data_IF_467511432440
#
_entry.id   IF_467511432440
#
_cell.length_a   1.000
_cell.length_b   1.000
_cell.length_c   1.000
_cell.angle_alpha   90.00
_cell.angle_beta   90.00
_cell.angle_gamma   90.00
#
_symmetry.space_group_name_H-M   'P 1'
#
loop_
_entity.id
_entity.type
_entity.pdbx_description
1 polymer ?
#
# COMPACT_ATOMS: atom_id res chain seq x y z
N UNK A 1 -20.86 33.76 5.65
CA UNK A 1 -20.75 32.72 6.14
C UNK A 1 -21.90 31.93 5.76
N UNK A 2 -21.67 30.70 4.79
CA UNK A 2 -22.38 29.90 4.52
C UNK A 2 -22.07 28.57 4.71
N UNK A 3 -22.93 27.60 5.42
CA UNK A 3 -22.70 26.15 5.90
C UNK A 3 -23.39 25.74 6.87
N UNK A 4 -24.66 25.33 6.67
CA UNK A 4 -25.92 24.82 6.78
C UNK A 4 -25.19 23.30 7.41
N UNK A 5 -24.24 23.36 8.48
CA UNK A 5 -24.16 22.23 9.21
C UNK A 5 -25.11 21.60 10.18
N UNK A 6 -26.11 20.99 9.31
CA UNK A 6 -27.43 20.86 10.57
C UNK A 6 -26.59 19.40 11.34
N UNK A 7 -25.81 19.10 12.65
CA UNK A 7 -25.12 18.49 12.87
C UNK A 7 -26.13 17.30 13.81
N UNK A 8 -26.13 16.41 13.15
CA UNK A 8 -26.32 15.40 13.80
C UNK A 8 -24.93 14.80 14.43
N UNK A 9 -24.41 14.88 15.69
CA UNK A 9 -23.98 14.55 16.44
C UNK A 9 -23.28 13.19 16.04
N UNK A 10 -21.79 12.85 15.52
CA UNK A 10 -21.57 11.76 14.70
C UNK A 10 -20.94 10.55 16.21
N UNK A 11 -21.66 9.56 16.73
CA UNK A 11 -20.85 8.48 17.56
C UNK A 11 -20.73 7.75 17.02
N UNK A 12 -19.33 6.58 17.42
CA UNK A 12 -18.24 6.08 16.87
C UNK A 12 -18.14 5.31 18.62
N UNK A 13 -17.80 3.76 18.09
CA UNK A 13 -17.35 3.15 18.90
C UNK A 13 -16.07 2.58 18.09
N UNK A 14 -14.56 1.77 18.52
CA UNK A 14 -13.54 1.38 17.97
C UNK A 14 -13.67 0.17 18.59
N UNK A 15 -14.39 -0.63 17.82
CA UNK A 15 -14.41 -2.11 18.02
C UNK A 15 -13.24 -3.25 18.02
N UNK A 16 -12.44 -2.42 17.42
CA UNK A 16 -11.31 -3.29 17.05
C UNK A 16 -10.07 -2.35 16.81
N UNK A 17 -9.12 -2.20 17.31
CA UNK A 17 -7.75 -1.51 16.63
C UNK A 17 -7.21 -2.39 16.06
N UNK A 18 -6.63 -2.46 15.12
CA UNK A 18 -6.23 -3.76 13.79
C UNK A 18 -4.77 -2.89 13.65
N UNK A 19 -4.09 -2.04 13.59
CA UNK A 19 -2.63 -1.59 13.66
C UNK A 19 -2.72 0.05 12.99
N UNK A 20 -1.78 0.12 13.61
CA UNK A 20 -1.21 2.32 12.97
C UNK A 20 -0.33 1.59 11.46
N UNK A 21 -0.80 2.95 10.54
CA UNK A 21 0.01 2.78 9.14
C UNK A 21 1.33 3.82 9.19
N UNK A 22 0.99 4.42 10.40
CA UNK A 22 1.94 5.71 10.35
C UNK A 22 1.78 6.58 11.84
N UNK A 23 2.38 7.03 12.51
CA UNK A 23 2.38 7.99 13.68
C UNK A 23 3.24 9.49 13.24
N UNK A 24 2.72 10.50 13.82
CA UNK A 24 2.95 11.77 13.47
C UNK A 24 3.57 12.63 14.73
N UNK A 25 4.21 13.11 14.49
CA UNK A 25 4.90 14.35 15.89
C UNK A 25 4.17 15.09 16.58
N UNK A 26 3.02 15.53 16.42
CA UNK A 26 2.13 15.79 16.72
C UNK A 26 1.32 14.74 17.82
N UNK A 27 1.76 13.49 17.75
CA UNK A 27 1.02 12.33 18.55
C UNK A 27 -0.13 11.62 17.77
N UNK A 28 -0.69 12.27 16.70
CA UNK A 28 -2.01 11.71 16.25
C UNK A 28 -1.09 10.52 15.23
N UNK A 29 -1.93 9.92 15.00
CA UNK A 29 -1.67 8.28 14.60
C UNK A 29 -2.92 7.77 13.06
N UNK A 30 -2.28 7.54 12.00
CA UNK A 30 -3.10 6.97 10.86
C UNK A 30 -2.84 5.64 11.66
N UNK A 31 -4.19 5.24 11.42
CA UNK A 31 -5.12 4.29 11.83
C UNK A 31 -5.87 3.54 10.71
N UNK A 32 -5.82 1.77 10.85
CA UNK A 32 -7.05 1.08 10.38
C UNK A 32 -7.65 -0.25 11.71
N UNK A 33 -8.83 0.54 11.47
CA UNK A 33 -9.50 0.05 12.87
C UNK A 33 -11.07 -0.42 12.26
N UNK A 34 -11.55 -1.21 12.96
CA UNK A 34 -13.04 -1.87 13.06
C UNK A 34 -13.94 -0.88 13.93
N UNK A 35 -14.80 0.11 12.99
CA UNK A 35 -15.82 1.13 14.00
C UNK A 35 -16.83 0.89 13.16
N UNK A 36 -17.56 1.16 14.66
CA UNK A 36 -19.37 0.74 14.53
C UNK A 36 -19.91 2.80 14.63
N UNK A 37 -20.45 2.87 13.96
CA UNK A 37 -20.75 4.23 13.26
C UNK A 37 -22.33 4.54 13.65
N UNK A 38 -22.35 5.21 14.43
CA UNK A 38 -23.56 5.85 14.92
C UNK A 38 -24.77 4.29 15.51
N UNK A 39 -23.69 3.11 15.89
CA UNK A 39 -24.42 1.88 16.49
C UNK A 39 -24.93 1.05 15.44
N UNK A 40 -24.30 1.29 14.10
CA UNK A 40 -24.43 0.68 13.36
C UNK A 40 -23.67 -1.00 13.25
N UNK A 41 -23.64 -1.14 11.90
CA UNK A 41 -22.86 -2.34 11.97
C UNK A 41 -20.82 -2.50 12.05
N UNK A 42 -19.82 -2.52 12.53
CA UNK A 42 -18.96 -2.28 12.52
C UNK A 42 -17.78 -2.46 11.27
N UNK A 43 -17.35 -1.24 10.61
CA UNK A 43 -16.98 -1.68 9.62
C UNK A 43 -15.39 -1.17 9.16
N UNK A 44 -14.15 -1.67 8.11
CA UNK A 44 -13.01 -0.90 8.33
C UNK A 44 -13.45 0.38 8.01
N UNK A 45 -12.38 1.13 8.67
CA UNK A 45 -11.69 2.51 8.77
C UNK A 45 -10.68 2.60 8.98
N UNK A 46 -9.96 4.01 7.24
CA UNK A 46 -8.88 4.47 8.02
C UNK A 46 -8.93 6.03 7.89
N UNK A 47 -8.55 6.40 9.02
CA UNK A 47 -8.79 7.70 9.24
C UNK A 47 -7.28 8.16 10.62
N UNK A 48 -7.11 9.22 10.13
CA UNK A 48 -6.17 9.58 11.60
C UNK A 48 -7.42 10.09 13.53
N UNK A 49 -6.24 9.13 14.07
CA UNK A 49 -6.67 9.78 15.41
C UNK A 49 -6.17 10.88 16.01
N UNK A 50 -6.71 11.42 17.04
CA UNK A 50 -6.21 12.06 18.55
C UNK A 50 -5.40 10.89 19.91
N UNK A 51 -4.51 11.27 19.90
CA UNK A 51 -3.88 9.93 20.96
C UNK A 51 -5.05 9.54 22.31
N UNK A 52 -5.84 10.23 21.99
CA UNK A 52 -6.65 9.63 23.16
C UNK A 52 -7.89 8.95 22.45
N UNK A 53 -8.10 9.14 20.85
CA UNK A 53 -8.93 8.62 20.41
C UNK A 53 -10.29 9.21 20.47
N UNK A 54 -10.38 10.68 20.75
CA UNK A 54 -11.76 11.69 21.32
C UNK A 54 -11.57 12.24 19.85
N UNK A 55 -10.84 12.66 18.82
CA UNK A 55 -11.01 13.48 18.02
C UNK A 55 -10.61 12.57 16.71
N UNK A 56 -10.96 13.21 15.58
CA UNK A 56 -11.28 12.07 14.15
C UNK A 56 -10.56 13.18 13.03
N UNK A 57 -9.45 12.93 12.22
CA UNK A 57 -9.44 13.65 10.69
C UNK A 57 -10.83 12.85 10.14
N UNK A 58 -10.94 13.71 8.90
CA UNK A 58 -11.82 13.30 7.52
C UNK A 58 -11.01 11.72 7.24
N UNK A 59 -11.26 10.19 7.00
CA UNK A 59 -10.87 9.29 6.27
C UNK A 59 -12.07 8.33 5.55
N UNK A 60 -11.45 7.27 5.43
CA UNK A 60 -12.00 6.31 4.50
C UNK A 60 -13.09 5.16 5.06
N UNK A 61 -14.57 5.30 5.13
CA UNK A 61 -15.18 3.76 5.92
C UNK A 61 -15.00 3.20 4.56
N UNK A 62 -14.68 1.40 4.94
CA UNK A 62 -14.86 0.46 4.10
C UNK A 62 -15.93 -0.52 4.62
N UNK A 63 -16.82 -1.05 3.61
CA UNK A 63 -17.34 -2.57 3.75
C UNK A 63 -16.11 -3.71 3.43
N UNK A 64 -16.88 -4.66 4.41
CA UNK A 64 -15.86 -6.04 4.30
C UNK A 64 -15.26 -6.15 2.85
N UNK A 65 -16.37 -6.05 2.12
CA UNK A 65 -15.82 -6.75 0.50
C UNK A 65 -15.23 -5.44 -0.18
N UNK A 66 -14.94 -4.24 0.25
CA UNK A 66 -14.29 -3.58 -0.29
C UNK A 66 -12.38 -3.63 0.21
N UNK A 67 -12.80 -3.80 1.49
CA UNK A 67 -11.23 -4.19 2.15
C UNK A 67 -10.75 -5.29 1.62
N UNK A 68 -11.76 -6.47 1.87
CA UNK A 68 -11.13 -7.69 0.91
C UNK A 68 -10.35 -7.53 -0.77
N UNK A 69 -11.73 -7.04 -1.46
CA UNK A 69 -10.84 -6.22 -2.45
C UNK A 69 -9.43 -5.45 -2.96
N UNK A 70 -9.13 -4.85 -2.25
CA UNK A 70 -8.25 -3.60 -1.56
C UNK A 70 -6.79 -5.02 -1.54
N UNK A 71 -7.27 -5.46 -0.70
CA UNK A 71 -6.37 -6.93 -0.20
C UNK A 71 -5.84 -7.56 -1.34
N UNK A 72 -6.74 -8.02 -2.62
CA UNK A 72 -6.41 -8.91 -3.12
C UNK A 72 -5.89 -8.02 -4.74
N UNK A 73 -6.24 -6.62 -5.40
CA UNK A 73 -5.78 -6.07 -5.57
C UNK A 73 -4.12 -5.64 -4.94
N UNK A 74 -3.40 -5.20 -3.77
CA UNK A 74 -2.81 -5.01 -3.42
C UNK A 74 -1.59 -6.47 -3.59
N UNK A 75 -2.08 -7.53 -3.11
CA UNK A 75 -1.55 -8.66 -3.69
C UNK A 75 -0.46 -9.15 -4.73
N UNK A 76 -1.64 -8.89 -5.81
CA UNK A 76 -1.81 -8.97 -7.04
C UNK A 76 -0.80 -7.99 -7.72
N UNK A 77 -0.52 -6.56 -7.78
CA UNK A 77 0.44 -5.36 -8.18
C UNK A 77 1.51 -6.49 -6.64
N UNK A 78 2.17 -6.27 -5.99
CA UNK A 78 3.28 -7.06 -5.45
C UNK A 78 3.91 -8.13 -5.87
N UNK A 79 2.90 -8.76 -6.06
CA UNK A 79 3.03 -10.71 -7.42
C UNK A 79 3.76 -10.21 -9.15
N UNK A 80 3.03 -8.94 -9.43
CA UNK A 80 3.73 -8.45 -10.85
C UNK A 80 5.27 -7.88 -10.34
N UNK A 81 5.18 -7.09 -9.45
CA UNK A 81 6.51 -6.52 -9.09
C UNK A 81 7.88 -7.42 -9.14
N UNK A 82 7.75 -8.18 -8.27
CA UNK A 82 8.72 -9.91 -8.07
C UNK A 82 8.65 -10.08 -9.89
N UNK A 83 8.17 -10.19 -10.65
CA UNK A 83 7.55 -11.07 -11.99
C UNK A 83 8.72 -10.09 -12.91
N UNK A 84 8.53 -8.36 -12.87
CA UNK A 84 9.44 -8.13 -13.68
C UNK A 84 10.75 -7.52 -13.15
N UNK A 85 10.62 -7.70 -12.34
CA UNK A 85 12.64 -7.36 -11.38
C UNK A 85 13.20 -9.52 -11.79
N UNK A 86 12.43 -9.85 -11.42
CA UNK A 86 12.97 -10.98 -12.31
C UNK A 86 12.95 -11.17 -13.62
N UNK A 87 12.40 -10.81 -14.46
CA UNK A 87 12.76 -10.94 -16.40
C UNK A 87 13.94 -9.89 -16.45
N UNK A 88 13.49 -8.65 -15.92
CA UNK A 88 15.29 -7.18 -16.28
C UNK A 88 16.77 -8.03 -15.92
N UNK A 89 16.56 -8.74 -14.74
CA UNK A 89 17.79 -9.42 -14.60
C UNK A 89 18.16 -10.51 -15.30
N UNK A 90 17.47 -11.40 -15.67
CA UNK A 90 17.64 -12.56 -16.60
C UNK A 90 18.06 -11.95 -18.23
N UNK A 91 17.21 -10.97 -18.22
CA UNK A 91 17.77 -10.64 -20.04
C UNK A 91 18.93 -9.73 -19.67
N UNK A 92 19.37 -8.86 -18.85
CA UNK A 92 20.66 -7.68 -19.13
C UNK A 92 21.27 -9.06 -18.70
N UNK A 93 21.42 -10.68 -17.98
CA UNK A 93 22.51 -11.16 -18.68
C UNK A 93 22.51 -11.83 -18.92
N UNK A 94 21.54 -12.46 -19.79
CA UNK A 94 21.99 -13.08 -21.46
C UNK A 94 22.45 -11.87 -22.61
N UNK A 95 22.44 -10.79 -22.18
CA UNK A 95 22.77 -9.29 -23.05
C UNK A 95 24.33 -9.47 -22.62
N UNK A 96 24.26 -9.69 -21.76
CA UNK A 96 26.32 -9.42 -21.11
C UNK A 96 26.36 -10.71 -21.31
N UNK A 97 26.07 -12.20 -21.16
CA UNK A 97 26.91 -13.02 -21.51
C UNK A 97 27.04 -12.82 -23.27
N UNK A 98 26.18 -12.64 -24.37
CA UNK A 98 26.43 -12.96 -25.60
C UNK A 98 27.18 -11.56 -25.68
N UNK A 99 27.65 -10.62 -25.58
CA UNK A 99 28.48 -9.68 -25.64
C UNK A 99 30.15 -9.96 -25.47
N UNK A 100 30.05 -10.49 -24.42
CA UNK A 100 31.40 -11.13 -23.75
C UNK A 100 31.70 -12.51 -24.97
N UNK A 101 30.47 -13.14 -25.48
CA UNK A 101 31.13 -13.95 -26.49
C UNK A 101 31.85 -13.78 -27.85
N UNK A 102 30.90 -12.40 -27.76
CA UNK A 102 31.01 -11.94 -29.07
C UNK A 102 32.36 -11.08 -29.00
N UNK A 103 33.38 -10.58 -28.31
CA UNK A 103 34.14 -9.98 -28.00
C UNK A 103 35.30 -11.26 -27.58
N UNK A 104 35.14 -12.31 -27.14
CA UNK A 104 36.18 -13.29 -27.35
C UNK A 104 36.29 -14.04 -28.76
N UNK A 105 35.30 -13.88 -29.49
CA UNK A 105 35.44 -14.36 -30.67
C UNK A 105 36.19 -13.35 -32.05
N UNK A 106 36.17 -12.42 -31.63
CA UNK A 106 36.69 -11.29 -31.99
C UNK A 106 38.22 -11.34 -31.67
N UNK A 107 38.33 -11.20 -30.78
CA UNK A 107 40.01 -11.70 -30.07
C UNK A 107 40.35 -12.86 -30.50
N UNK A 108 39.84 -14.02 -30.65
CA UNK A 108 40.25 -15.14 -31.71
C UNK A 108 40.65 -15.11 -32.79
N UNK A 109 40.47 -14.27 -33.66
CA UNK A 109 40.15 -14.47 -35.10
C UNK A 109 41.31 -13.27 -34.50
N UNK A 110 41.46 -12.26 -34.27
CA UNK A 110 43.15 -11.24 -34.20
C UNK A 110 44.15 -11.85 -34.00
N UNK A 111 44.44 -13.00 -33.35
CA UNK A 111 45.64 -14.09 -32.61
C UNK A 111 45.80 -15.15 -33.75
N UNK A 112 45.14 -15.35 -34.56
CA UNK A 112 45.38 -16.39 -35.94
C UNK A 112 45.76 -15.37 -37.16
N UNK A 113 46.25 -14.21 -37.36
CA UNK A 113 46.22 -13.82 -38.37
C UNK A 113 47.72 -13.01 -38.14
#
# INVERSE_FOLDING_TARGET
MNGNDTGREISFDIVEEIGVLTTYTTGWSKELNLVSWNGGAPKYDIRDWSPDHLRMSRGVTLHEKEMRFILDVMRNRNRRQSYDSRRERETGQWEADEDKALEAGIEAEEKVV
#
